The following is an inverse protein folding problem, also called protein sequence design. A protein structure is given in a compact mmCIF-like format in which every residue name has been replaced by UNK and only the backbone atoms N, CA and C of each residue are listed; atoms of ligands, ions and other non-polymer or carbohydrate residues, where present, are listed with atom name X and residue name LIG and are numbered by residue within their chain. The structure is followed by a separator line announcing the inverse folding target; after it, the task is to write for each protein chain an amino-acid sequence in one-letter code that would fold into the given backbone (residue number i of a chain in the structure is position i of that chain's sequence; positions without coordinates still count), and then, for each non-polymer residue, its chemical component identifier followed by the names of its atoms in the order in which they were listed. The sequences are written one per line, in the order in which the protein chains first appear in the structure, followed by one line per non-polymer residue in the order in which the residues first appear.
data_IF_289339293504
#
_entry.id   IF_289339293504
#
_cell.length_a   1.000
_cell.length_b   1.000
_cell.length_c   1.000
_cell.angle_alpha   90.00
_cell.angle_beta   90.00
_cell.angle_gamma   90.00
#
_symmetry.space_group_name_H-M   'P 1'
#
loop_
_entity.id
_entity.type
_entity.pdbx_description
1 polymer ?
#
# COMPACT_ATOMS: atom_id res chain seq x y z
N UNK A 1 -12.97 8.53 -8.18
CA UNK A 1 -12.58 7.39 -8.32
C UNK A 1 -13.92 6.67 -8.08
N UNK A 2 -14.07 4.90 -7.76
CA UNK A 2 -14.90 4.34 -7.61
C UNK A 2 -14.78 3.57 -6.41
N UNK A 3 -14.20 3.72 -5.92
CA UNK A 3 -13.55 3.86 -4.07
C UNK A 3 -12.83 4.96 -3.50
N UNK A 4 -13.35 5.96 -2.51
CA UNK A 4 -13.08 6.57 -1.66
C UNK A 4 -12.51 6.00 0.00
N UNK A 5 -11.71 5.21 -0.14
CA UNK A 5 -11.42 5.13 1.24
C UNK A 5 -11.37 5.84 2.59
N UNK A 6 -11.20 7.19 2.84
CA UNK A 6 -11.26 7.93 3.53
C UNK A 6 -10.40 6.89 5.06
N UNK A 7 -9.28 6.49 4.66
CA UNK A 7 -8.16 6.53 5.73
C UNK A 7 -7.22 7.52 6.41
N UNK A 8 -7.31 8.27 6.04
CA UNK A 8 -6.82 9.33 6.64
C UNK A 8 -6.86 9.24 8.67
N UNK A 9 -6.20 8.95 9.15
CA UNK A 9 -6.13 9.01 11.11
C UNK A 9 -5.27 10.14 11.22
N UNK A 10 -5.55 10.35 12.88
CA UNK A 10 -4.54 11.31 13.61
C UNK A 10 -3.40 11.11 13.08
N UNK A 11 -2.85 10.22 12.89
CA UNK A 11 -1.65 10.12 12.95
C UNK A 11 -1.22 9.14 11.78
N UNK A 12 0.29 9.25 11.16
CA UNK A 12 1.10 7.78 10.46
C UNK A 12 0.23 6.63 10.56
N UNK A 13 0.58 6.03 11.82
CA UNK A 13 0.41 4.49 12.41
C UNK A 13 -0.92 4.71 12.23
N UNK A 14 -2.10 5.30 12.48
CA UNK A 14 -3.65 4.84 12.36
C UNK A 14 -3.82 4.75 10.64
N UNK A 15 -3.27 6.09 9.79
CA UNK A 15 -3.76 6.01 8.67
C UNK A 15 -3.24 4.86 8.05
N UNK A 16 -1.97 3.88 8.01
CA UNK A 16 -0.98 3.05 7.84
C UNK A 16 -2.45 1.79 7.67
N UNK A 17 -2.37 1.65 9.40
CA UNK A 17 -3.84 0.75 9.71
C UNK A 17 -4.91 0.96 9.23
N UNK A 18 -5.31 1.82 8.97
CA UNK A 18 -6.62 2.11 7.92
C UNK A 18 -6.73 1.82 6.52
N UNK A 19 -5.53 2.54 5.35
CA UNK A 19 -5.16 1.62 4.73
C UNK A 19 -5.24 0.22 4.63
N UNK A 20 -4.82 -0.30 5.27
CA UNK A 20 -4.55 -2.56 4.85
C UNK A 20 -5.93 -2.81 5.27
N UNK A 21 -6.94 -2.05 6.22
CA UNK A 21 -8.19 -2.64 6.42
C UNK A 21 -8.94 -2.84 5.51
N UNK A 22 -8.92 -1.21 5.28
CA UNK A 22 -10.17 -0.64 4.17
C UNK A 22 -9.78 -1.39 2.68
N UNK A 23 -8.28 -1.50 2.19
CA UNK A 23 -7.98 -2.36 0.74
C UNK A 23 -8.44 -3.75 0.88
N UNK A 24 -8.28 -4.41 1.76
CA UNK A 24 -8.67 -5.65 2.32
C UNK A 24 -10.00 -5.66 1.84
N UNK A 25 -10.95 -5.13 2.52
CA UNK A 25 -12.56 -5.39 2.14
C UNK A 25 -12.42 -5.13 0.99
N UNK A 26 -12.25 -4.01 0.00
CA UNK A 26 -12.01 -4.04 -1.38
C UNK A 26 -11.61 -5.01 -2.16
N UNK A 27 -10.07 -5.33 -1.77
CA UNK A 27 -9.89 -6.57 -2.50
C UNK A 27 -10.94 -8.45 -2.52
N UNK A 28 -11.53 -7.94 -1.48
CA UNK A 28 -12.29 -9.38 -0.79
C UNK A 28 -13.55 -9.39 -2.16
N UNK A 29 -14.13 -7.71 -2.01
CA UNK A 29 -14.98 -7.52 -3.34
C UNK A 29 -14.95 -7.73 -4.66
N UNK A 30 -14.03 -6.98 -4.93
CA UNK A 30 -13.64 -6.67 -6.59
C UNK A 30 -12.75 -8.15 -7.13
N UNK A 31 -12.49 -8.76 -6.26
CA UNK A 31 -11.04 -9.86 -6.81
C UNK A 31 -10.31 -9.78 -7.64
N UNK A 32 -9.60 -8.80 -7.78
CA UNK A 32 -9.28 -8.22 -9.00
C UNK A 32 -7.72 -9.22 -9.45
N UNK A 33 -7.46 -9.83 -10.61
CA UNK A 33 -6.42 -10.26 -11.03
C UNK A 33 -4.75 -9.86 -10.94
N UNK A 34 -5.31 -8.44 -10.75
CA UNK A 34 -3.96 -7.80 -10.31
C UNK A 34 -3.93 -6.50 -9.57
N UNK A 35 -2.99 -5.95 -9.15
CA UNK A 35 -2.90 -5.14 -8.27
C UNK A 35 -1.91 -4.04 -8.88
N UNK A 36 -2.09 -2.97 -8.64
CA UNK A 36 -1.18 -1.99 -9.09
C UNK A 36 -1.16 -0.50 -8.40
N UNK A 37 0.60 -0.52 -7.84
CA UNK A 37 0.74 0.43 -6.93
C UNK A 37 1.79 1.57 -7.35
N UNK A 38 1.16 2.70 -7.06
CA UNK A 38 2.32 3.91 -7.22
C UNK A 38 3.11 4.37 -6.55
N UNK A 39 4.53 4.42 -6.49
CA UNK A 39 5.04 4.96 -5.38
C UNK A 39 5.10 4.65 -3.99
N UNK A 40 5.87 5.27 -2.99
CA UNK A 40 6.35 4.48 -2.05
C UNK A 40 5.64 5.22 -0.37
N UNK A 41 4.76 6.35 -1.17
CA UNK A 41 3.83 6.67 0.35
C UNK A 41 3.10 5.93 0.91
N UNK A 42 2.71 5.99 2.04
CA UNK A 42 1.99 5.35 2.92
C UNK A 42 0.81 4.19 2.55
N UNK A 43 0.38 4.98 1.25
CA UNK A 43 -0.85 3.72 0.12
C UNK A 43 0.16 2.74 -0.11
N UNK A 44 1.13 3.00 -0.02
CA UNK A 44 1.80 1.63 -1.17
C UNK A 44 1.86 0.01 -0.10
N UNK A 45 1.79 0.47 1.71
CA UNK A 45 1.36 -0.87 2.58
C UNK A 45 0.29 -1.37 2.05
N UNK A 46 -0.50 -1.22 0.92
CA UNK A 46 -1.90 -1.67 0.55
C UNK A 46 -1.12 -2.55 -0.42
N UNK A 47 0.08 -3.07 -0.57
CA UNK A 47 0.52 -4.27 -0.87
C UNK A 47 0.29 -5.75 -0.07
N UNK A 48 0.36 -5.16 1.54
CA UNK A 48 0.38 -6.59 2.16
C UNK A 48 -0.80 -6.82 2.15
N UNK A 49 -2.02 -6.58 2.36
CA UNK A 49 -3.72 -7.27 1.95
C UNK A 49 -3.39 -8.30 0.75
N UNK A 50 -3.00 -7.36 -0.53
CA UNK A 50 -2.60 -8.26 -2.00
C UNK A 50 -2.23 -9.24 -1.75
N UNK A 51 -0.67 -9.25 -1.25
CA UNK A 51 0.28 -10.35 -1.38
C UNK A 51 -0.87 -11.42 -0.61
N UNK A 52 -1.25 -11.45 0.95
CA UNK A 52 -1.99 -12.31 1.65
C UNK A 52 -3.21 -13.22 0.53
N UNK A 53 -3.82 -12.56 0.21
CA UNK A 53 -4.61 -12.57 -1.00
C UNK A 53 -4.21 -13.47 -2.44
N UNK A 54 -3.20 -13.44 -2.21
CA UNK A 54 -1.99 -14.23 -3.74
C UNK A 54 -2.98 -13.22 -4.59
N UNK A 55 -2.57 -12.11 -4.97
CA UNK A 55 -3.14 -11.10 -5.75
C UNK A 55 -1.92 -10.94 -6.14
N UNK A 56 -1.52 -10.70 -7.53
CA UNK A 56 0.01 -10.06 -8.33
C UNK A 56 -0.06 -8.82 -8.20
N UNK A 57 0.86 -8.60 -7.60
CA UNK A 57 1.20 -6.48 -7.61
C UNK A 57 2.34 -6.25 -8.20
N UNK A 58 2.34 -5.15 -8.95
CA UNK A 58 2.91 -4.38 -10.04
C UNK A 58 3.22 -3.25 -9.15
N UNK A 59 4.60 -2.66 -9.24
CA UNK A 59 4.77 -1.24 -8.51
C UNK A 59 5.52 -0.49 -9.34
N UNK A 60 4.70 0.99 -9.31
CA UNK A 60 5.41 1.39 -10.37
C UNK A 60 6.00 2.39 -9.25
N UNK A 61 7.43 3.21 -10.06
CA UNK A 61 8.62 3.62 -9.31
C UNK A 61 9.32 2.59 -8.33
N UNK A 62 8.81 1.90 -8.44
CA UNK A 62 9.78 0.69 -7.62
C UNK A 62 11.68 1.61 -7.84
N UNK A 63 12.18 1.48 -7.17
CA UNK A 63 13.76 1.27 -7.39
C UNK A 63 14.43 2.50 -6.78
N UNK A 64 13.59 3.72 -6.49
CA UNK A 64 14.28 4.74 -5.58
C UNK A 64 15.37 4.57 -4.80
N UNK A 65 16.05 4.85 -4.28
CA UNK A 65 16.64 4.61 -3.38
C UNK A 65 17.36 5.59 -2.42
N UNK A 66 17.01 5.91 -1.33
CA UNK A 66 18.59 6.71 -0.84
C UNK A 66 19.04 6.73 0.35
N UNK A 67 18.59 5.51 0.82
CA UNK A 67 19.34 4.44 2.14
C UNK A 67 19.19 5.19 3.24
N UNK A 68 18.67 6.25 3.17
CA UNK A 68 18.51 7.03 4.66
C UNK A 68 16.91 6.34 5.19
N UNK A 69 17.07 5.74 6.56
CA UNK A 69 16.09 5.15 7.23
C UNK A 69 15.08 6.04 7.86
N UNK A 70 15.30 7.20 8.10
CA UNK A 70 14.47 8.08 8.55
C UNK A 70 13.41 8.49 7.46
N UNK A 71 13.87 8.46 6.18
CA UNK A 71 12.73 8.93 4.86
C UNK A 71 11.64 7.60 5.33
N UNK A 72 10.72 7.73 5.75
CA UNK A 72 9.19 6.87 5.65
C UNK A 72 9.52 6.27 4.20
N UNK A 73 9.66 6.73 3.30
CA UNK A 73 9.44 6.34 1.87
C UNK A 73 10.32 5.30 1.67
N UNK A 74 11.57 5.47 2.00
CA UNK A 74 12.79 4.38 2.04
C UNK A 74 12.40 3.02 3.03
N UNK A 75 11.35 3.21 3.81
CA UNK A 75 11.11 2.02 4.81
C UNK A 75 9.77 1.67 4.37
N UNK A 76 8.45 1.93 3.71
CA UNK A 76 7.88 1.55 2.73
C UNK A 76 7.95 1.05 1.86
N UNK A 77 9.15 1.17 0.93
CA UNK A 77 9.78 0.67 -0.10
C UNK A 77 10.27 -0.73 -0.21
N UNK A 78 11.06 -1.07 0.82
CA UNK A 78 11.25 -2.08 1.52
C UNK A 78 10.76 -3.10 1.52
N UNK A 79 9.28 -2.58 2.44
CA UNK A 79 7.99 -3.30 2.50
C UNK A 79 7.34 -4.05 1.92
N UNK A 80 7.51 -3.43 0.44
CA UNK A 80 6.48 -3.38 -0.70
C UNK A 80 7.35 -3.84 -1.58
N UNK A 81 8.72 -3.54 -2.23
CA UNK A 81 9.67 -4.42 -2.67
C UNK A 81 9.55 -5.66 -2.52
#
# INVERSE_FOLDING_TARGET
PDYFLNAAGKNAAETIGQVIIKVDDVLEQEKPEAMLVLGDTNSCISAIPAKRRKIPIFHMEAGNRCFDQRVPEETNRKIVD
#
